data_IF_536345612154
#
_entry.id   IF_536345612154
#
_cell.length_a   1.000
_cell.length_b   1.000
_cell.length_c   1.000
_cell.angle_alpha   90.00
_cell.angle_beta   90.00
_cell.angle_gamma   90.00
#
_symmetry.space_group_name_H-M   'P 1'
#
loop_
_entity.id
_entity.type
_entity.pdbx_description
1 polymer ?
#
# COMPACT_ATOMS: atom_id res chain seq x y z
N UNK A 1 8.18 3.80 -0.43
CA UNK A 1 7.88 4.59 0.56
C UNK A 1 8.95 5.59 1.06
N UNK A 2 9.86 4.81 1.26
CA UNK A 2 10.91 5.88 2.23
C UNK A 2 10.61 5.91 3.72
N UNK A 3 10.34 5.15 4.29
CA UNK A 3 10.27 4.36 5.69
C UNK A 3 11.06 4.35 6.33
N UNK A 4 11.76 4.93 7.31
CA UNK A 4 12.40 4.41 7.72
C UNK A 4 12.00 3.08 8.81
N UNK A 5 12.85 1.87 8.90
CA UNK A 5 12.33 0.34 9.67
C UNK A 5 13.55 0.27 10.46
N UNK A 6 13.02 -0.56 11.35
CA UNK A 6 13.99 -1.43 11.88
C UNK A 6 13.35 -2.57 12.33
N UNK A 7 13.81 -3.55 11.69
CA UNK A 7 13.35 -5.05 12.28
C UNK A 7 13.98 -5.61 13.57
N UNK A 8 13.06 -6.55 14.44
CA UNK A 8 12.89 -7.13 15.87
C UNK A 8 12.75 -8.52 15.46
N UNK A 9 12.90 -9.28 16.78
CA UNK A 9 12.76 -10.42 16.49
C UNK A 9 11.25 -10.90 16.61
N UNK A 10 10.28 -9.67 16.96
CA UNK A 10 8.95 -9.52 17.50
C UNK A 10 8.34 -9.11 16.67
N UNK A 11 8.56 -8.01 15.90
CA UNK A 11 8.18 -7.37 14.90
C UNK A 11 9.08 -6.54 14.42
N UNK A 12 8.34 -5.08 14.10
CA UNK A 12 9.27 -3.70 13.50
C UNK A 12 9.31 -2.70 14.20
N UNK A 13 10.09 -1.74 14.20
CA UNK A 13 9.33 -0.39 14.56
C UNK A 13 9.80 0.51 13.52
N UNK A 14 8.81 1.57 13.03
CA UNK A 14 8.66 2.18 12.17
C UNK A 14 8.49 4.01 12.68
N UNK A 15 9.31 4.63 11.98
CA UNK A 15 9.73 5.79 12.50
C UNK A 15 8.58 6.89 11.36
N UNK A 16 7.40 7.24 11.82
CA UNK A 16 6.44 7.97 11.34
C UNK A 16 7.01 9.35 10.41
N UNK A 17 6.94 9.33 9.33
CA UNK A 17 7.23 10.49 7.81
C UNK A 17 5.84 11.29 7.42
N UNK A 18 6.10 12.62 7.64
CA UNK A 18 5.31 13.53 7.17
C UNK A 18 4.33 12.98 5.51
N UNK A 19 5.30 12.36 4.94
CA UNK A 19 4.49 11.92 3.61
C UNK A 19 5.19 10.97 2.83
N UNK A 20 4.73 10.19 2.07
CA UNK A 20 5.55 8.94 1.37
C UNK A 20 6.50 9.06 -0.03
N UNK A 21 7.35 8.48 -0.39
CA UNK A 21 7.67 8.36 -1.59
C UNK A 21 7.03 7.43 -2.83
N UNK A 22 6.89 7.58 -3.61
CA UNK A 22 6.42 7.31 -4.76
C UNK A 22 7.41 5.97 -5.37
N UNK A 23 6.25 4.86 -5.48
CA UNK A 23 7.83 3.86 -5.69
C UNK A 23 6.24 2.64 -7.32
N UNK A 24 7.45 1.66 -7.07
CA UNK A 24 7.11 0.80 -7.61
C UNK A 24 6.76 -0.42 -6.81
N UNK A 25 5.84 -0.88 -6.42
CA UNK A 25 6.04 -2.19 -5.56
C UNK A 25 5.30 -3.37 -5.63
N UNK A 26 6.38 -4.40 -4.95
CA UNK A 26 5.20 -5.55 -5.66
C UNK A 26 4.84 -6.23 -4.08
N UNK A 27 3.34 -6.78 -4.31
CA UNK A 27 2.73 -7.48 -3.40
C UNK A 27 2.64 -9.09 -3.34
N UNK A 28 4.27 -9.33 -3.80
CA UNK A 28 4.35 -11.08 -3.51
C UNK A 28 3.11 -11.68 -3.48
N UNK A 29 2.00 -11.59 -4.10
CA UNK A 29 0.48 -12.04 -4.44
C UNK A 29 0.19 -12.52 -2.98
N UNK A 30 0.12 -11.45 -1.95
CA UNK A 30 -0.42 -11.00 -0.82
C UNK A 30 -1.40 -10.10 -0.74
N UNK A 31 -2.79 -10.15 -0.80
CA UNK A 31 -4.22 -9.09 -0.63
C UNK A 31 -3.61 -8.17 0.30
N UNK A 32 -3.34 -8.42 1.84
CA UNK A 32 -3.09 -7.36 2.59
C UNK A 32 -1.90 -6.56 2.30
N UNK A 33 -1.12 -7.02 1.48
CA UNK A 33 0.54 -6.35 1.22
C UNK A 33 0.03 -5.49 -0.10
N UNK A 34 -0.82 -5.98 -1.09
CA UNK A 34 -1.62 -5.49 -2.27
C UNK A 34 -2.36 -4.00 -1.49
N UNK A 35 -3.53 -4.11 -1.07
CA UNK A 35 -4.20 -3.32 -0.08
C UNK A 35 -3.83 -2.19 0.93
N UNK A 36 -2.76 -2.77 1.73
CA UNK A 36 -1.87 -1.81 2.23
C UNK A 36 -1.28 -0.30 1.37
N UNK A 37 -0.50 -1.37 0.51
CA UNK A 37 -0.14 -0.02 -0.07
C UNK A 37 -0.54 0.40 -1.03
N UNK A 38 -2.05 0.33 -1.80
CA UNK A 38 -2.51 0.78 -2.33
C UNK A 38 -3.66 1.78 -2.04
N UNK A 39 -3.89 1.92 -0.24
CA UNK A 39 -4.30 2.73 0.48
C UNK A 39 -3.10 3.63 0.99
N UNK A 40 -1.26 3.15 1.17
CA UNK A 40 -0.43 4.06 1.51
C UNK A 40 -0.06 4.90 0.16
N UNK A 41 -0.36 4.19 -0.95
CA UNK A 41 -0.22 4.92 -2.11
C UNK A 41 -1.03 5.91 -2.29
N UNK A 42 -2.22 6.75 -1.95
CA UNK A 42 -2.85 7.64 -1.95
C UNK A 42 -1.95 8.88 -1.28
N UNK A 43 -1.54 8.93 0.03
CA UNK A 43 -0.44 9.40 0.57
C UNK A 43 1.07 10.19 -0.03
N UNK A 44 1.04 9.31 -1.15
CA UNK A 44 2.08 9.69 -1.99
C UNK A 44 2.12 10.96 -2.37
N UNK A 45 3.33 11.44 -2.64
CA UNK A 45 3.70 12.78 -3.46
C UNK A 45 3.35 12.58 -4.95
N UNK A 46 3.37 11.42 -5.43
CA UNK A 46 3.20 11.53 -6.92
C UNK A 46 2.72 9.81 -6.92
N UNK A 47 1.98 9.60 -8.33
CA UNK A 47 1.51 8.51 -8.86
C UNK A 47 2.68 6.90 -8.62
N UNK A 48 2.33 5.93 -7.65
CA UNK A 48 3.04 4.52 -7.15
C UNK A 48 2.03 3.54 -7.96
N UNK A 49 2.93 2.66 -8.53
CA UNK A 49 2.03 1.47 -8.98
C UNK A 49 2.46 0.16 -7.69
N UNK A 50 1.25 -0.75 -8.00
CA UNK A 50 1.28 -1.61 -6.66
C UNK A 50 1.43 -2.66 -8.03
N UNK A 51 2.19 -3.97 -7.98
CA UNK A 51 2.06 -5.17 -8.91
C UNK A 51 1.25 -6.13 -7.98
N UNK A 52 1.06 -7.31 -9.11
CA UNK A 52 0.22 -8.88 -8.41
C UNK A 52 -0.77 -8.28 -7.93
N UNK A 53 -1.81 -7.76 -7.97
CA UNK A 53 -3.11 -7.18 -7.13
C UNK A 53 -4.19 -7.84 -7.21
N UNK A 54 -4.10 -8.80 -8.64
CA UNK A 54 -5.04 -10.02 -9.07
C UNK A 54 -5.63 -10.62 -7.55
N UNK A 55 -4.71 -11.34 -6.75
CA UNK A 55 -4.91 -12.26 -5.45
C UNK A 55 -6.08 -11.21 -4.49
N UNK A 56 -6.31 -9.66 -4.70
CA UNK A 56 -7.06 -8.84 -3.92
C UNK A 56 -8.91 -9.27 -4.05
N UNK A 57 -9.20 -9.65 -5.76
CA UNK A 57 -10.49 -9.47 -5.91
C UNK A 57 -11.11 -10.92 -5.41
N UNK A 58 -10.07 -11.98 -4.99
CA UNK A 58 -10.50 -13.35 -4.17
C UNK A 58 -10.87 -13.06 -2.76
N UNK A 59 -10.00 -11.94 -1.98
CA UNK A 59 -10.43 -11.98 -0.63
C UNK A 59 -11.49 -10.92 -0.23
N UNK A 60 -11.43 -9.57 -1.34
CA UNK A 60 -12.16 -8.43 -1.64
C UNK A 60 -12.76 -8.38 -2.67
N UNK A 61 -13.29 -8.71 -3.21
CA UNK A 61 -14.32 -8.11 -4.29
C UNK A 61 -14.74 -6.73 -4.55
N UNK A 62 -14.59 -5.85 -5.12
CA UNK A 62 -14.76 -4.38 -5.37
C UNK A 62 -14.11 -3.41 -4.35
N UNK A 63 -12.81 -4.00 -4.07
CA UNK A 63 -12.20 -3.10 -3.37
C UNK A 63 -11.46 -1.75 -3.58
N UNK A 64 -10.93 -1.67 -4.87
CA UNK A 64 -10.84 -0.76 -5.97
C UNK A 64 -11.91 0.33 -6.19
N UNK A 65 -12.98 -0.11 -6.68
CA UNK A 65 -14.14 0.51 -6.84
C UNK A 65 -14.44 1.19 -5.90
N UNK A 66 -14.75 0.39 -4.17
CA UNK A 66 -14.06 1.22 -3.00
C UNK A 66 -13.51 2.61 -2.72
N UNK A 67 -12.43 2.01 -3.22
CA UNK A 67 -11.43 3.03 -2.72
C UNK A 67 -11.38 4.27 -3.64
N UNK A 68 -12.01 3.88 -4.99
CA UNK A 68 -11.91 5.09 -5.89
C UNK A 68 -13.26 5.87 -5.16
N UNK A 69 -13.78 5.35 -4.84
CA UNK A 69 -15.58 5.80 -4.41
C UNK A 69 -15.03 6.84 -3.08
N UNK A 70 -13.93 6.91 -2.57
CA UNK A 70 -13.83 7.41 -1.48
C UNK A 70 -12.68 8.47 -1.53
N UNK A 71 -12.23 8.85 -2.93
CA UNK A 71 -11.20 10.28 -3.74
C UNK A 71 -12.42 11.25 -3.45
N UNK A 72 -11.64 12.40 -2.89
CA UNK A 72 -12.63 13.92 -3.34
C UNK A 72 -11.74 14.25 -4.20
N UNK A 73 -12.36 14.79 -5.37
CA UNK A 73 -11.85 15.44 -6.90
C UNK A 73 -10.83 16.39 -6.17
#
# INVERSE_FOLDING_TARGET
MGVNLAEKRDGFILDGIPEFNKGSFNSHGDHRIAMSFAVASLLASKKSQVHHTECVATSFPGFYELLNSLRVP
#
